data_IF_824947366748
#
_entry.id   IF_824947366748
#
_cell.length_a   1.000
_cell.length_b   1.000
_cell.length_c   1.000
_cell.angle_alpha   90.00
_cell.angle_beta   90.00
_cell.angle_gamma   90.00
#
_symmetry.space_group_name_H-M   'P 1'
#
loop_
_entity.id
_entity.type
_entity.pdbx_description
1 polymer ?
#
# COMPACT_ATOMS: atom_id res chain seq x y z
N UNK A 1 13.30 12.19 48.98
CA UNK A 1 13.24 10.93 48.30
C UNK A 1 12.07 10.90 47.68
N UNK A 2 10.73 10.71 48.80
CA UNK A 2 9.33 10.26 48.05
C UNK A 2 9.54 10.92 46.69
N UNK A 3 9.75 12.00 46.49
CA UNK A 3 9.20 12.67 45.25
C UNK A 3 9.76 12.08 43.89
N UNK A 4 11.12 11.73 43.97
CA UNK A 4 11.42 10.79 42.58
C UNK A 4 11.57 9.91 42.20
N UNK A 5 10.84 9.30 42.99
CA UNK A 5 10.10 7.99 42.94
C UNK A 5 8.76 7.83 41.93
N UNK A 6 7.77 8.82 42.65
CA UNK A 6 6.56 9.46 42.30
C UNK A 6 6.82 9.95 40.73
N UNK A 7 8.10 10.74 40.20
CA UNK A 7 8.50 11.19 38.99
C UNK A 7 8.75 9.93 37.96
N UNK A 8 9.31 9.09 38.56
CA UNK A 8 9.86 7.45 37.98
C UNK A 8 8.34 7.05 37.42
N UNK A 9 7.53 6.55 38.23
CA UNK A 9 6.62 6.08 38.32
C UNK A 9 5.35 6.34 37.21
N UNK A 10 5.09 8.15 37.16
CA UNK A 10 4.45 8.66 36.48
C UNK A 10 5.00 8.41 34.57
N UNK A 11 6.28 8.55 34.57
CA UNK A 11 7.14 8.22 33.53
C UNK A 11 7.01 7.13 33.27
N UNK A 12 7.07 6.40 33.75
CA UNK A 12 6.86 4.99 33.57
C UNK A 12 5.71 4.13 33.18
N UNK A 13 4.41 5.24 33.70
CA UNK A 13 2.72 5.17 33.27
C UNK A 13 2.56 5.18 32.05
N UNK A 14 3.12 6.93 31.95
CA UNK A 14 3.10 7.32 30.42
C UNK A 14 3.86 6.44 29.10
N UNK A 15 4.75 6.02 29.48
CA UNK A 15 5.54 5.12 28.70
C UNK A 15 4.95 3.97 28.48
N UNK A 16 4.64 3.02 29.31
CA UNK A 16 3.64 2.16 28.84
C UNK A 16 1.82 2.40 28.15
N UNK A 17 1.36 3.65 28.15
CA UNK A 17 0.35 3.93 27.41
C UNK A 17 0.68 3.96 26.13
N UNK A 18 1.65 4.70 25.76
CA UNK A 18 2.30 4.66 24.48
C UNK A 18 2.43 3.86 23.80
N UNK A 19 2.76 2.69 24.49
CA UNK A 19 3.18 1.36 24.12
C UNK A 19 1.96 0.47 23.51
N UNK A 20 1.05 0.45 23.90
CA UNK A 20 -0.57 0.07 23.89
C UNK A 20 -1.12 0.76 22.78
N UNK A 21 -0.15 1.79 22.05
CA UNK A 21 -1.36 2.26 21.05
C UNK A 21 -1.28 1.30 19.49
N UNK A 22 -0.21 0.63 19.38
CA UNK A 22 0.02 -0.14 17.90
C UNK A 22 -0.28 -1.78 17.65
N UNK A 23 -2.04 -1.64 17.88
CA UNK A 23 -2.69 -2.44 17.11
C UNK A 23 -3.32 -2.07 16.16
N UNK A 24 -2.29 -1.67 15.05
CA UNK A 24 -2.84 -1.80 13.56
C UNK A 24 -2.70 -3.13 13.22
N UNK A 25 -4.44 -3.41 12.81
CA UNK A 25 -4.61 -5.20 12.18
C UNK A 25 -3.35 -4.81 10.92
N UNK A 26 -2.52 -6.56 10.68
CA UNK A 26 -1.69 -6.21 9.85
C UNK A 26 -2.68 -6.76 8.68
N UNK A 27 -3.07 -5.37 7.99
CA UNK A 27 -3.34 -5.65 6.36
C UNK A 27 -2.40 -6.99 5.82
N UNK A 28 -2.24 -7.78 5.89
CA UNK A 28 -1.18 -8.67 5.00
C UNK A 28 -0.86 -8.07 3.85
N UNK A 29 -0.33 -6.99 2.84
CA UNK A 29 -0.59 -6.16 1.59
C UNK A 29 -0.18 -7.04 0.50
N UNK A 30 1.24 -8.15 1.67
CA UNK A 30 1.74 -9.14 0.60
C UNK A 30 0.53 -10.33 0.43
N UNK A 31 -0.24 -10.67 0.68
CA UNK A 31 -1.32 -12.21 0.38
C UNK A 31 -2.33 -11.16 -0.15
N UNK A 32 -2.64 -10.09 0.15
CA UNK A 32 -3.40 -8.71 -0.91
C UNK A 32 -3.03 -8.86 -2.27
N UNK A 33 -1.70 -8.36 -2.24
CA UNK A 33 -0.68 -8.47 -3.90
C UNK A 33 -0.83 -9.33 -4.32
N UNK A 34 -0.60 -10.82 -4.04
CA UNK A 34 -0.80 -11.99 -4.34
C UNK A 34 -1.56 -12.58 -4.83
N UNK A 35 -2.95 -12.21 -4.19
CA UNK A 35 -4.26 -12.94 -4.34
C UNK A 35 -4.96 -11.35 -5.67
N UNK A 36 -4.45 -10.46 -5.71
CA UNK A 36 -5.09 -9.38 -6.97
C UNK A 36 -3.99 -10.02 -8.09
N UNK A 37 -2.85 -10.11 -7.80
CA UNK A 37 -2.25 -10.95 -9.25
C UNK A 37 -3.12 -12.01 -9.89
N UNK A 38 -2.96 -13.00 -8.90
CA UNK A 38 -3.70 -14.44 -9.42
C UNK A 38 -5.31 -13.90 -10.23
N UNK A 39 -5.98 -12.98 -9.40
CA UNK A 39 -7.21 -12.41 -10.42
C UNK A 39 -6.80 -11.83 -11.38
N UNK A 40 -5.54 -10.99 -11.39
CA UNK A 40 -5.41 -10.42 -12.92
C UNK A 40 -4.87 -11.31 -13.92
N UNK A 41 -4.15 -12.23 -13.79
CA UNK A 41 -3.55 -13.16 -14.10
C UNK A 41 -4.70 -14.58 -14.53
N UNK A 42 -6.17 -14.24 -14.16
CA UNK A 42 -7.35 -15.54 -14.49
C UNK A 42 -8.06 -14.24 -15.24
N UNK A 43 -7.59 -12.73 -15.73
CA UNK A 43 -8.63 -12.23 -16.47
C UNK A 43 -9.93 -11.87 -15.51
N UNK A 44 -9.38 -11.70 -14.19
CA UNK A 44 -10.82 -11.13 -13.54
C UNK A 44 -10.03 -9.86 -12.76
N UNK A 45 -10.37 -8.72 -13.46
CA UNK A 45 -9.45 -7.82 -13.88
C UNK A 45 -9.99 -6.44 -12.63
N UNK A 46 -11.68 -6.66 -12.87
CA UNK A 46 -12.63 -6.09 -11.59
C UNK A 46 -12.12 -6.24 -10.38
N UNK A 47 -12.24 -7.41 -10.00
CA UNK A 47 -11.86 -8.22 -8.82
C UNK A 47 -10.02 -7.96 -8.32
N UNK A 48 -9.33 -7.84 -8.77
CA UNK A 48 -8.33 -7.79 -9.05
C UNK A 48 -8.05 -6.44 -8.41
N UNK A 49 -8.63 -5.01 -9.14
CA UNK A 49 -8.75 -4.13 -8.83
C UNK A 49 -9.32 -3.93 -7.91
N UNK A 50 -10.47 -4.11 -7.23
CA UNK A 50 -11.00 -4.43 -6.10
C UNK A 50 -10.16 -4.47 -4.76
N UNK A 51 -9.35 -5.87 -4.97
CA UNK A 51 -8.37 -5.97 -4.17
C UNK A 51 -7.88 -5.57 -3.46
N UNK A 52 -6.46 -4.54 -4.69
CA UNK A 52 -5.59 -3.86 -4.75
C UNK A 52 -5.97 -2.28 -3.85
N UNK A 53 -7.05 -1.99 -4.45
CA UNK A 53 -7.91 -0.63 -3.91
C UNK A 53 -7.77 -1.27 -2.17
N UNK A 54 -7.65 -2.08 -1.32
CA UNK A 54 -7.91 -2.32 0.07
C UNK A 54 -6.35 -1.88 0.56
N UNK A 55 -5.00 -1.76 -0.36
CA UNK A 55 -4.12 -1.52 0.58
C UNK A 55 -3.79 -0.02 0.26
N UNK A 56 -3.38 0.73 1.63
CA UNK A 56 -3.37 1.91 2.19
C UNK A 56 -2.54 2.79 1.55
N UNK A 57 -2.03 3.68 1.03
CA UNK A 57 -1.36 5.15 0.80
C UNK A 57 0.10 4.70 2.06
N UNK A 58 -0.18 4.48 3.13
CA UNK A 58 0.45 4.21 4.10
C UNK A 58 1.42 2.96 4.23
N UNK A 59 0.97 2.05 3.31
CA UNK A 59 1.64 0.31 3.43
C UNK A 59 2.81 0.99 2.53
N UNK A 60 3.93 -0.26 3.42
CA UNK A 60 5.13 0.10 2.11
C UNK A 60 5.12 -0.76 1.04
N UNK A 61 3.88 -1.85 0.54
CA UNK A 61 3.88 -2.52 -0.96
C UNK A 61 2.78 -1.52 -1.38
N UNK A 62 2.59 0.06 -1.19
CA UNK A 62 1.61 0.55 -2.13
C UNK A 62 2.22 0.98 -3.36
N UNK A 63 3.32 1.46 -3.70
CA UNK A 63 4.48 1.50 -4.77
C UNK A 63 4.11 0.33 -5.75
N UNK A 64 4.29 -0.67 -5.46
CA UNK A 64 4.02 -2.33 -6.10
C UNK A 64 2.35 -1.99 -6.67
N UNK A 65 1.53 -2.05 -5.52
CA UNK A 65 0.40 -1.79 -5.94
C UNK A 65 -0.11 -0.94 -6.74
N UNK A 66 0.50 0.23 -7.05
CA UNK A 66 0.01 0.95 -7.99
C UNK A 66 0.46 0.32 -9.10
N UNK A 67 1.97 -0.20 -9.28
CA UNK A 67 2.49 -0.31 -10.61
C UNK A 67 1.72 -1.75 -11.29
N UNK A 68 0.60 -2.22 -10.26
CA UNK A 68 0.59 -3.76 -10.60
C UNK A 68 -1.29 -3.15 -11.07
N UNK A 69 -1.90 -2.41 -10.43
CA UNK A 69 -3.21 -1.66 -10.59
C UNK A 69 -3.20 -0.69 -11.57
N UNK A 70 -2.16 -0.52 -12.33
CA UNK A 70 -1.65 0.38 -13.95
C UNK A 70 -2.13 -0.52 -14.50
N UNK A 71 -1.38 -1.51 -14.51
CA UNK A 71 -0.95 -2.44 -15.43
C UNK A 71 -2.17 -3.55 -15.69
N UNK A 72 -3.15 -3.63 -14.41
CA UNK A 72 -4.71 -4.43 -14.75
C UNK A 72 -5.84 -3.72 -15.21
N UNK A 73 -5.31 -1.80 -15.14
CA UNK A 73 -6.18 -0.77 -15.50
C UNK A 73 -6.03 -0.98 -17.21
N UNK A 74 -4.94 -0.86 -17.83
CA UNK A 74 -4.81 -1.52 -18.88
C UNK A 74 -4.83 -2.28 -19.67
N UNK A 75 -4.91 -3.44 -18.82
CA UNK A 75 -5.54 -4.84 -19.07
C UNK A 75 -7.48 -4.76 -19.68
N UNK A 76 -7.24 -4.13 -18.84
CA UNK A 76 -8.96 -4.02 -18.67
C UNK A 76 -9.51 -2.96 -19.54
N UNK A 77 -8.67 -2.30 -20.11
CA UNK A 77 -9.32 -0.93 -21.45
C UNK A 77 -9.48 -0.42 -20.93
N UNK A 78 -9.10 0.53 -19.57
CA UNK A 78 -9.72 1.23 -18.20
C UNK A 78 -8.43 2.79 -18.72
N UNK A 79 -7.68 2.72 -19.87
CA UNK A 79 -6.75 3.40 -20.13
C UNK A 79 -6.75 5.12 -19.34
N UNK A 80 -7.95 5.73 -18.83
CA UNK A 80 -7.59 7.10 -17.81
C UNK A 80 -7.08 6.62 -16.75
N UNK A 81 -7.44 5.80 -16.28
CA UNK A 81 -7.51 5.08 -14.81
C UNK A 81 -6.00 4.59 -14.83
N UNK A 82 -5.55 4.05 -15.56
CA UNK A 82 -4.28 3.31 -15.84
C UNK A 82 -3.26 4.90 -15.58
N UNK A 83 -3.26 5.90 -16.63
CA UNK A 83 -2.39 6.97 -16.76
C UNK A 83 -2.59 7.97 -15.59
N UNK A 84 -3.70 7.89 -14.86
CA UNK A 84 -3.73 8.30 -13.61
C UNK A 84 -2.95 7.82 -12.17
N UNK A 85 -3.00 6.30 -12.37
CA UNK A 85 -2.49 5.53 -12.06
C UNK A 85 -0.84 6.06 -11.57
N UNK A 86 -0.60 5.62 -13.03
CA UNK A 86 1.02 5.70 -13.57
C UNK A 86 1.47 7.10 -12.96
N UNK A 87 0.90 7.76 -13.04
CA UNK A 87 1.07 9.06 -12.72
C UNK A 87 1.60 9.37 -11.43
N UNK A 88 0.58 8.43 -10.66
CA UNK A 88 0.79 8.95 -8.99
C UNK A 88 1.81 7.72 -8.55
N UNK A 89 1.83 6.56 -8.86
CA UNK A 89 3.11 6.20 -8.68
C UNK A 89 5.09 6.36 -9.26
N UNK A 90 4.53 7.39 -10.15
CA UNK A 90 5.66 8.28 -10.41
C UNK A 90 5.54 9.48 -9.38
N UNK A 91 5.11 10.01 -8.84
CA UNK A 91 5.43 10.91 -8.07
C UNK A 91 6.50 10.37 -7.33
N UNK A 92 6.59 9.00 -6.72
CA UNK A 92 8.00 8.83 -6.41
C UNK A 92 8.52 7.79 -6.93
N UNK A 93 9.55 7.52 -7.87
CA UNK A 93 10.35 6.81 -8.84
C UNK A 93 10.82 6.03 -7.87
N UNK A 94 11.11 4.89 -8.45
CA UNK A 94 11.59 3.60 -7.84
C UNK A 94 11.84 2.32 -8.51
N UNK A 95 11.73 1.06 -7.68
CA UNK A 95 11.74 -0.45 -8.50
C UNK A 95 10.48 -0.52 -9.96
N UNK A 96 10.26 0.06 -9.50
CA UNK A 96 9.03 -0.08 -11.28
C UNK A 96 8.68 1.21 -11.87
N UNK A 97 9.75 1.84 -11.61
CA UNK A 97 9.62 3.20 -12.79
C UNK A 97 10.00 3.05 -14.33
N UNK A 98 10.82 1.97 -14.57
CA UNK A 98 10.62 1.19 -16.06
C UNK A 98 9.27 1.12 -16.93
N UNK A 99 8.69 -0.25 -15.75
CA UNK A 99 7.56 -0.34 -16.15
C UNK A 99 6.30 0.14 -16.13
N UNK A 100 6.19 1.36 -15.55
CA UNK A 100 5.07 2.54 -15.40
C UNK A 100 5.00 3.28 -16.17
N UNK A 101 6.75 3.50 -16.90
CA UNK A 101 6.87 4.58 -18.22
C UNK A 101 6.27 3.59 -19.48
N UNK A 102 6.56 1.94 -19.26
CA UNK A 102 6.11 1.41 -19.86
C UNK A 102 4.66 1.31 -20.33
N UNK A 103 3.76 1.30 -19.36
CA UNK A 103 2.37 1.32 -19.26
C UNK A 103 1.90 2.40 -19.74
N UNK A 104 2.30 3.39 -19.23
CA UNK A 104 2.19 5.00 -19.58
C UNK A 104 1.94 5.18 -21.21
N UNK A 105 3.52 4.64 -21.54
CA UNK A 105 3.44 4.83 -23.15
C UNK A 105 2.71 4.64 -23.98
N UNK A 106 2.18 3.43 -23.76
CA UNK A 106 0.89 2.38 -24.29
C UNK A 106 -0.62 2.87 -23.98
N UNK A 107 -1.37 2.82 -22.94
CA UNK A 107 -2.56 3.62 -22.23
C UNK A 107 -2.66 5.14 -23.37
#
# INVERSE_FOLDING_TARGET
MATFWRCIALLWLVCVTAVHGQHVPLIKSGDILSEAIILHDSGRYEEAIARYKTIPPRDTAYTQMLSELALTYDANEQYDEAIATCREALKRPGRYEAHLLRTLAVA
#
